data_IF_873920504130
#
_entry.id   IF_873920504130
#
_cell.length_a   1.000
_cell.length_b   1.000
_cell.length_c   1.000
_cell.angle_alpha   90.00
_cell.angle_beta   90.00
_cell.angle_gamma   90.00
#
_symmetry.space_group_name_H-M   'P 1'
#
loop_
_entity.id
_entity.type
_entity.pdbx_description
1 polymer ?
#
# COMPACT_ATOMS: atom_id res chain seq x y z
N UNK A 1 4.43 -14.73 30.90
CA UNK A 1 3.76 -15.79 29.92
C UNK A 1 3.93 -17.29 30.41
N UNK A 2 5.19 -17.79 30.30
CA UNK A 2 5.11 -19.01 30.68
C UNK A 2 4.83 -20.00 32.07
N UNK A 3 4.69 -19.15 33.04
CA UNK A 3 4.08 -18.86 34.39
C UNK A 3 2.34 -19.12 34.21
N UNK A 4 1.90 -18.07 32.94
CA UNK A 4 0.61 -18.34 32.91
C UNK A 4 0.05 -18.86 31.70
N UNK A 5 0.85 -19.38 30.77
CA UNK A 5 0.51 -20.16 29.48
C UNK A 5 1.11 -21.32 29.18
N UNK A 6 0.56 -22.26 29.00
CA UNK A 6 1.88 -23.50 29.01
C UNK A 6 1.97 -24.03 27.39
N UNK A 7 3.30 -22.90 27.30
CA UNK A 7 3.74 -22.47 25.90
C UNK A 7 5.56 -22.70 25.72
N UNK A 8 5.93 -23.14 24.38
CA UNK A 8 7.41 -23.46 24.21
C UNK A 8 7.90 -21.64 23.42
N UNK A 9 8.87 -21.66 24.13
CA UNK A 9 9.68 -20.31 24.08
C UNK A 9 10.57 -20.91 22.43
N UNK A 10 10.41 -20.41 21.34
CA UNK A 10 11.60 -20.83 19.84
C UNK A 10 12.03 -20.06 19.94
N UNK A 11 12.74 -19.03 21.03
CA UNK A 11 13.78 -17.58 20.54
C UNK A 11 12.65 -16.87 19.39
N UNK A 12 13.50 -16.33 19.28
CA UNK A 12 13.64 -14.99 18.13
C UNK A 12 12.86 -15.14 16.79
N UNK A 13 11.65 -14.64 16.51
CA UNK A 13 10.83 -14.59 15.16
C UNK A 13 11.86 -14.98 13.63
N UNK A 14 11.68 -16.02 13.18
CA UNK A 14 13.01 -16.27 12.36
C UNK A 14 12.13 -16.40 11.02
N UNK A 15 10.74 -17.05 11.20
CA UNK A 15 9.46 -17.49 10.08
C UNK A 15 8.61 -17.22 10.25
N UNK A 16 7.10 -16.90 9.77
CA UNK A 16 5.87 -16.69 9.83
C UNK A 16 5.01 -16.80 8.65
N UNK A 17 4.32 -17.66 8.34
CA UNK A 17 3.38 -18.31 7.63
C UNK A 17 3.98 -17.64 5.54
N UNK A 18 5.40 -17.71 5.67
CA UNK A 18 6.35 -17.19 4.56
C UNK A 18 6.84 -16.27 4.41
N UNK A 19 6.78 -15.64 5.65
CA UNK A 19 7.57 -14.33 5.43
C UNK A 19 8.53 -15.33 6.25
N UNK A 20 10.19 -14.77 5.93
CA UNK A 20 10.82 -14.66 6.23
C UNK A 20 11.32 -13.50 7.53
N UNK A 21 11.96 -13.53 8.63
CA UNK A 21 12.42 -12.52 9.23
C UNK A 21 13.88 -12.74 10.09
N UNK A 22 14.68 -11.68 9.63
CA UNK A 22 16.02 -11.20 10.09
C UNK A 22 15.55 -10.31 10.95
N UNK A 23 16.54 -11.00 12.64
CA UNK A 23 16.77 -9.46 13.41
C UNK A 23 18.15 -9.34 13.69
N UNK A 24 18.10 -8.00 13.18
CA UNK A 24 20.26 -7.84 13.57
C UNK A 24 19.89 -7.01 14.83
N UNK A 25 21.07 -6.22 14.98
CA UNK A 25 21.52 -5.38 15.61
C UNK A 25 20.91 -3.81 15.59
N UNK A 26 20.57 -3.82 13.99
CA UNK A 26 20.82 -2.41 13.55
C UNK A 26 19.09 -2.58 12.82
N UNK A 27 18.54 -3.71 12.50
CA UNK A 27 17.42 -3.56 11.92
C UNK A 27 16.75 -4.87 11.80
N UNK A 28 15.34 -4.66 12.12
CA UNK A 28 14.44 -6.30 11.69
C UNK A 28 14.17 -6.20 10.06
N UNK A 29 14.27 -6.98 9.18
CA UNK A 29 13.70 -7.07 7.94
C UNK A 29 12.99 -8.45 7.22
N UNK A 30 12.10 -8.03 7.04
CA UNK A 30 11.13 -9.06 5.86
C UNK A 30 10.96 -8.81 5.14
N UNK A 31 11.12 -10.58 4.48
CA UNK A 31 11.47 -10.85 3.11
C UNK A 31 10.02 -11.85 2.72
N UNK A 32 10.20 -12.31 1.25
CA UNK A 32 9.56 -13.53 1.06
C UNK A 32 10.09 -14.02 -0.06
N UNK A 33 10.97 -14.08 -0.10
CA UNK A 33 11.83 -15.10 -0.99
C UNK A 33 11.45 -16.43 -1.35
N UNK A 34 11.92 -16.89 -0.65
CA UNK A 34 11.07 -18.87 -0.90
C UNK A 34 9.55 -18.61 -1.57
N UNK A 35 9.25 -17.87 -1.10
CA UNK A 35 7.36 -17.28 -1.47
C UNK A 35 7.32 -17.09 -3.21
N UNK A 36 7.88 -16.08 -3.37
CA UNK A 36 7.87 -15.47 -4.59
C UNK A 36 8.78 -16.07 -5.53
N UNK A 37 9.68 -17.14 -5.59
CA UNK A 37 10.54 -18.70 -6.36
C UNK A 37 9.23 -19.07 -6.23
N UNK A 38 8.72 -20.14 -5.60
CA UNK A 38 7.44 -20.70 -5.50
C UNK A 38 6.19 -20.18 -6.54
N UNK A 39 6.00 -19.12 -6.23
CA UNK A 39 5.35 -18.30 -6.77
C UNK A 39 4.96 -18.30 -8.68
N UNK A 40 6.83 -17.50 -9.00
CA UNK A 40 7.22 -17.57 -10.22
C UNK A 40 7.31 -19.22 -11.04
N UNK A 41 7.77 -19.82 -10.49
CA UNK A 41 7.75 -21.67 -10.66
C UNK A 41 6.29 -22.16 -11.21
N UNK A 42 5.35 -21.84 -10.19
CA UNK A 42 4.07 -22.19 -10.48
C UNK A 42 3.17 -21.82 -11.27
N UNK A 43 3.83 -20.28 -11.93
CA UNK A 43 3.21 -19.05 -12.79
C UNK A 43 4.26 -19.59 -14.46
N UNK A 44 5.19 -20.51 -14.33
CA UNK A 44 6.07 -20.56 -15.63
C UNK A 44 6.92 -19.42 -16.01
N UNK A 45 7.20 -18.76 -14.78
CA UNK A 45 7.84 -17.51 -14.99
C UNK A 45 9.17 -17.74 -13.90
N UNK A 46 9.73 -18.93 -13.95
CA UNK A 46 11.19 -18.94 -12.98
C UNK A 46 12.35 -18.15 -13.63
N UNK A 47 13.00 -18.53 -14.77
CA UNK A 47 13.60 -18.23 -15.89
C UNK A 47 12.69 -16.97 -16.68
N UNK A 48 12.17 -16.11 -16.34
CA UNK A 48 12.16 -15.31 -16.97
C UNK A 48 12.52 -14.01 -17.17
N UNK A 49 12.38 -13.41 -18.38
CA UNK A 49 12.92 -12.05 -18.53
C UNK A 49 12.55 -10.93 -17.73
N UNK A 50 12.93 -10.49 -16.76
CA UNK A 50 12.51 -9.33 -15.59
C UNK A 50 12.17 -8.21 -16.48
N UNK A 51 11.45 -6.97 -15.67
CA UNK A 51 11.46 -5.70 -15.91
C UNK A 51 11.40 -4.94 -14.69
N UNK A 52 11.33 -3.61 -14.98
CA UNK A 52 12.03 -2.52 -13.79
C UNK A 52 11.10 -2.11 -13.34
N UNK A 53 9.43 -2.72 -13.35
CA UNK A 53 8.53 -1.85 -13.30
C UNK A 53 7.13 -2.77 -12.78
N UNK A 54 6.61 -2.92 -12.11
CA UNK A 54 5.32 -3.23 -11.54
C UNK A 54 4.01 -3.75 -13.20
N UNK A 55 4.01 -2.17 -13.37
CA UNK A 55 2.65 -2.18 -13.89
C UNK A 55 3.54 -1.01 -15.33
N UNK A 56 2.39 -1.02 -16.46
CA UNK A 56 2.95 -0.62 -17.58
C UNK A 56 1.43 0.49 -17.31
N UNK A 57 1.91 1.89 -18.11
CA UNK A 57 0.63 2.87 -18.16
C UNK A 57 -0.02 2.38 -19.20
N UNK A 58 -0.60 0.89 -18.96
CA UNK A 58 -1.51 0.50 -19.93
C UNK A 58 -3.17 1.35 -19.15
N UNK A 59 -4.16 1.30 -19.75
CA UNK A 59 -6.02 1.19 -19.71
C UNK A 59 -6.23 -0.20 -19.71
N UNK A 60 -6.47 -0.94 -19.20
CA UNK A 60 -7.00 -2.17 -18.81
C UNK A 60 -8.69 -1.95 -18.87
N UNK A 61 -9.56 -2.33 -19.78
CA UNK A 61 -11.00 -2.62 -19.38
C UNK A 61 -11.68 -3.97 -19.57
N UNK A 62 -12.46 -3.81 -19.05
CA UNK A 62 -13.35 -5.44 -18.70
C UNK A 62 -14.30 -5.35 -20.19
N UNK A 63 -14.34 -4.52 -20.99
CA UNK A 63 -14.60 -4.61 -22.19
C UNK A 63 -14.27 -4.83 -23.29
N UNK A 64 -12.95 -5.10 -22.71
CA UNK A 64 -12.14 -5.07 -24.11
C UNK A 64 -12.28 -6.96 -25.29
N UNK A 65 -12.02 -6.78 -26.64
CA UNK A 65 -12.39 -8.25 -27.38
C UNK A 65 -11.46 -9.32 -26.99
N UNK A 66 -10.20 -9.03 -26.48
CA UNK A 66 -9.01 -9.72 -26.60
C UNK A 66 -10.16 -11.27 -25.50
N UNK A 67 -9.57 -12.54 -26.27
CA UNK A 67 -10.17 -13.98 -25.66
C UNK A 67 -10.42 -13.57 -23.77
N UNK A 68 -10.89 -14.64 -23.96
CA UNK A 68 -10.99 -15.07 -22.19
C UNK A 68 -9.55 -16.03 -21.85
N UNK A 69 -9.44 -15.94 -20.68
CA UNK A 69 -8.38 -16.85 -20.15
C UNK A 69 -9.40 -17.46 -18.81
N UNK A 70 -8.40 -18.85 -18.37
CA UNK A 70 -8.68 -19.58 -17.65
C UNK A 70 -8.97 -19.03 -16.16
N UNK A 71 -10.25 -18.03 -15.41
CA UNK A 71 -10.56 -17.64 -14.38
C UNK A 71 -10.32 -18.30 -13.48
N UNK A 72 -9.90 -19.48 -13.22
CA UNK A 72 -9.25 -20.06 -11.74
C UNK A 72 -7.61 -19.95 -12.14
N UNK A 73 -7.19 -20.38 -12.75
CA UNK A 73 -5.77 -20.49 -12.80
C UNK A 73 -5.32 -18.60 -13.16
N UNK A 74 -6.03 -17.84 -13.62
CA UNK A 74 -5.92 -16.36 -12.77
C UNK A 74 -5.90 -15.87 -11.59
N UNK A 75 -7.15 -16.15 -11.21
CA UNK A 75 -7.62 -16.25 -9.41
C UNK A 75 -6.11 -16.68 -8.37
N UNK A 76 -5.60 -17.99 -9.03
CA UNK A 76 -4.87 -18.31 -8.33
C UNK A 76 -3.70 -17.80 -8.36
N UNK A 77 -2.91 -16.99 -9.41
CA UNK A 77 -1.77 -16.36 -9.79
C UNK A 77 -2.14 -14.79 -8.42
N UNK A 78 -2.96 -14.46 -9.39
CA UNK A 78 -3.66 -12.67 -8.80
C UNK A 78 -3.57 -13.20 -7.06
N UNK A 79 -4.05 -14.00 -6.31
CA UNK A 79 -4.04 -14.38 -4.79
C UNK A 79 -3.01 -14.86 -4.57
N UNK A 80 -1.97 -15.11 -4.95
CA UNK A 80 -1.05 -15.26 -4.37
C UNK A 80 0.04 -13.90 -4.35
N UNK A 81 0.17 -13.02 -5.98
CA UNK A 81 0.36 -11.75 -5.42
C UNK A 81 0.02 -11.39 -4.48
N UNK A 82 -1.11 -10.75 -4.11
CA UNK A 82 -1.74 -10.57 -2.59
C UNK A 82 -1.19 -11.02 -1.89
N UNK A 83 -0.75 -12.06 -1.71
CA UNK A 83 -0.22 -12.53 -0.82
C UNK A 83 1.51 -11.98 -0.55
N UNK A 84 2.22 -12.07 -1.34
CA UNK A 84 3.42 -11.03 -1.41
C UNK A 84 3.47 -9.38 -1.20
N UNK A 85 1.98 -8.99 -0.84
CA UNK A 85 1.76 -7.81 -0.43
C UNK A 85 2.12 -7.28 1.11
N UNK A 86 2.44 -8.53 1.67
CA UNK A 86 2.62 -8.31 3.13
C UNK A 86 3.61 -7.63 3.89
N UNK A 87 4.66 -7.92 2.64
CA UNK A 87 6.48 -7.28 2.85
C UNK A 87 6.34 -6.44 1.30
N UNK A 88 5.62 -6.07 0.51
CA UNK A 88 5.82 -5.53 -1.06
C UNK A 88 4.71 -4.48 -1.01
N UNK A 89 4.92 -3.57 -0.38
CA UNK A 89 3.72 -2.52 -0.73
C UNK A 89 4.64 -1.79 -1.86
N UNK A 90 5.51 -1.78 -2.84
CA UNK A 90 5.61 -1.68 -3.63
C UNK A 90 5.04 -2.02 -4.70
N UNK A 91 4.17 -3.22 -5.00
CA UNK A 91 3.80 -3.82 -5.78
C UNK A 91 2.04 -3.69 -5.61
N UNK A 92 1.19 -2.98 -4.81
CA UNK A 92 0.40 -2.80 -3.79
C UNK A 92 -1.25 -2.20 -4.95
N UNK A 93 -0.20 -1.38 -5.72
CA UNK A 93 -1.09 -0.67 -6.75
C UNK A 93 -1.71 -1.68 -7.66
N UNK A 94 -0.27 -2.23 -8.42
CA UNK A 94 -0.55 -3.33 -9.26
C UNK A 94 -1.58 -4.35 -9.52
N UNK A 95 -1.08 -5.02 -8.09
CA UNK A 95 -1.84 -6.49 -7.57
C UNK A 95 -3.66 -5.45 -7.10
N UNK A 96 -3.62 -4.82 -6.91
CA UNK A 96 -5.17 -3.78 -6.68
C UNK A 96 -6.26 -3.56 -8.27
N UNK A 97 -5.16 -3.08 -9.20
CA UNK A 97 -5.50 -3.34 -10.28
C UNK A 97 -5.83 -4.29 -10.93
N UNK A 98 -5.17 -5.70 -11.51
CA UNK A 98 -5.22 -6.82 -11.67
C UNK A 98 -6.37 -7.16 -11.12
N UNK A 99 -6.63 -7.08 -9.73
CA UNK A 99 -7.57 -7.73 -9.07
C UNK A 99 -8.94 -7.65 -9.71
N UNK A 100 -9.13 -6.45 -10.77
CA UNK A 100 -10.17 -6.17 -10.89
C UNK A 100 -11.62 -7.05 -11.93
N UNK A 101 -10.17 -7.97 -12.34
CA UNK A 101 -10.70 -8.38 -13.48
C UNK A 101 -10.51 -10.33 -13.63
N UNK A 102 -10.82 -10.54 -12.15
CA UNK A 102 -10.57 -11.68 -11.88
C UNK A 102 -12.42 -12.24 -12.38
N UNK A 103 -13.27 -11.83 -12.32
CA UNK A 103 -14.62 -12.65 -12.50
C UNK A 103 -14.51 -12.87 -13.82
N UNK A 104 -13.67 -12.33 -14.72
CA UNK A 104 -13.66 -12.97 -16.71
C UNK A 104 -12.39 -12.08 -17.12
N UNK A 105 -11.59 -12.81 -16.69
CA UNK A 105 -10.27 -12.02 -17.12
C UNK A 105 -9.40 -12.40 -18.94
N UNK A 106 -9.02 -11.66 -19.14
CA UNK A 106 -8.85 -12.13 -20.65
C UNK A 106 -7.53 -11.89 -20.78
N UNK A 107 -6.97 -12.01 -21.65
CA UNK A 107 -5.60 -11.83 -22.34
C UNK A 107 -4.45 -11.14 -22.05
N UNK A 108 -5.20 -9.69 -22.17
CA UNK A 108 -4.44 -8.57 -22.11
C UNK A 108 -4.60 -8.28 -20.39
N UNK A 109 -5.07 -9.07 -19.54
CA UNK A 109 -5.41 -8.74 -18.40
C UNK A 109 -3.73 -9.85 -17.93
N UNK A 110 -4.38 -10.90 -18.27
CA UNK A 110 -2.77 -11.96 -18.54
C UNK A 110 -2.06 -11.16 -18.68
N UNK A 111 -1.12 -10.52 -19.79
CA UNK A 111 -0.26 -9.81 -19.52
C UNK A 111 0.44 -9.06 -18.83
N UNK A 112 -1.17 -7.96 -18.18
CA UNK A 112 -0.79 -7.11 -17.14
C UNK A 112 -0.25 -8.32 -15.94
N UNK A 113 -0.23 -8.92 -15.28
CA UNK A 113 -0.14 -10.18 -14.38
C UNK A 113 1.06 -11.02 -15.14
N UNK A 114 1.35 -11.21 -15.88
CA UNK A 114 2.86 -12.13 -16.17
C UNK A 114 4.19 -10.39 -16.59
N UNK A 115 3.82 -9.41 -16.45
CA UNK A 115 4.53 -8.30 -16.44
C UNK A 115 4.49 -7.92 -15.24
N UNK A 116 3.15 -7.93 -14.35
CA UNK A 116 3.82 -7.95 -12.78
C UNK A 116 4.70 -8.87 -12.09
N UNK A 117 4.66 -10.24 -12.56
CA UNK A 117 5.21 -11.23 -12.10
C UNK A 117 6.60 -11.31 -12.60
N UNK A 118 7.26 -10.74 -13.68
CA UNK A 118 8.21 -10.56 -14.21
C UNK A 118 9.33 -9.12 -12.99
N UNK A 119 7.83 -8.44 -12.97
CA UNK A 119 8.98 -7.29 -11.79
C UNK A 119 9.03 -8.36 -10.54
N UNK A 120 8.23 -8.37 -9.79
CA UNK A 120 8.63 -9.77 -9.18
C UNK A 120 9.83 -10.63 -8.69
N UNK A 121 10.21 -10.94 -10.28
CA UNK A 121 11.01 -11.69 -10.70
C UNK A 121 12.40 -11.24 -10.53
N UNK A 122 13.17 -10.18 -11.06
CA UNK A 122 13.67 -9.00 -10.64
C UNK A 122 13.79 -8.50 -9.71
N UNK A 123 12.90 -8.81 -8.61
CA UNK A 123 12.91 -8.16 -7.09
C UNK A 123 12.90 -9.43 -5.96
N UNK A 124 13.01 -10.33 -6.43
CA UNK A 124 12.43 -11.32 -5.60
C UNK A 124 13.15 -11.20 -3.86
N UNK A 125 14.54 -10.79 -4.28
CA UNK A 125 15.61 -10.58 -2.58
C UNK A 125 14.85 -9.27 -2.15
N UNK A 126 14.21 -8.61 -2.79
CA UNK A 126 14.38 -7.67 -1.58
C UNK A 126 13.39 -7.73 -0.87
N UNK A 127 13.56 -6.86 0.61
CA UNK A 127 12.77 -6.52 1.70
C UNK A 127 12.57 -5.61 2.25
N UNK A 128 11.45 -5.69 3.16
CA UNK A 128 11.29 -4.73 4.17
C UNK A 128 12.31 -4.39 5.20
N UNK A 129 12.13 -3.14 5.25
CA UNK A 129 13.75 -3.11 6.16
C UNK A 129 13.25 -2.31 7.67
N UNK A 130 12.84 -2.76 8.50
CA UNK A 130 12.34 -1.57 9.33
C UNK A 130 13.91 -1.62 10.22
N UNK A 131 14.79 -0.10 10.34
CA UNK A 131 15.66 0.38 11.08
C UNK A 131 15.94 0.08 12.44
N UNK A 132 16.29 0.20 13.37
CA UNK A 132 16.80 0.14 14.70
C UNK A 132 16.58 1.53 15.04
N UNK A 133 15.37 2.19 15.45
CA UNK A 133 15.18 3.56 15.83
C UNK A 133 16.57 4.26 17.09
N UNK A 134 16.97 4.92 16.37
CA UNK A 134 17.64 6.28 17.54
C UNK A 134 16.38 6.85 18.02
N UNK A 135 17.00 6.95 19.13
CA UNK A 135 16.21 7.96 20.08
C UNK A 135 15.26 8.78 19.94
N UNK A 136 13.79 8.76 20.54
CA UNK A 136 12.76 10.08 19.36
C UNK A 136 11.48 9.79 20.39
N UNK A 137 10.91 10.39 19.92
CA UNK A 137 8.93 10.11 20.25
C UNK A 137 8.69 8.66 19.20
N UNK A 138 8.22 7.87 19.11
CA UNK A 138 7.02 6.95 18.46
C UNK A 138 6.25 8.15 17.87
N UNK A 139 6.34 8.29 16.57
CA UNK A 139 5.45 9.55 15.73
C UNK A 139 4.79 8.48 14.82
N UNK A 140 3.23 7.92 14.60
CA UNK A 140 2.56 8.09 13.73
C UNK A 140 2.08 8.85 12.54
N UNK A 141 2.46 8.61 11.36
CA UNK A 141 2.06 9.44 10.15
C UNK A 141 1.85 8.57 9.20
N UNK A 142 0.83 9.15 8.35
CA UNK A 142 0.26 9.01 7.57
C UNK A 142 0.33 9.34 6.46
N UNK A 143 0.67 8.83 5.37
CA UNK A 143 0.43 9.60 3.35
C UNK A 143 -1.28 8.63 2.91
N UNK A 144 -1.93 10.00 2.36
CA UNK A 144 -2.58 9.49 1.42
C UNK A 144 -2.44 10.42 -0.01
N UNK A 145 -2.73 9.49 -0.91
CA UNK A 145 -2.95 10.07 -2.34
C UNK A 145 -4.45 9.38 -3.06
N UNK A 146 -4.72 10.27 -3.91
CA UNK A 146 -5.91 9.59 -5.48
C UNK A 146 -5.26 9.80 -6.76
N UNK A 147 -5.72 8.31 -7.36
CA UNK A 147 -5.40 8.70 -9.44
C UNK A 147 -7.03 8.88 -9.53
N UNK A 148 -7.24 10.18 -9.93
CA UNK A 148 -8.53 10.51 -10.46
C UNK A 148 -8.63 9.96 -11.80
N UNK A 149 -10.31 9.02 -11.68
CA UNK A 149 -10.27 8.27 -13.14
C UNK A 149 -9.45 7.46 -13.63
N UNK A 150 -8.68 6.62 -12.87
CA UNK A 150 -7.88 5.60 -13.06
C UNK A 150 -8.48 4.09 -13.41
N UNK A 151 -9.82 3.84 -13.09
CA UNK A 151 -10.51 3.19 -13.65
C UNK A 151 -11.55 3.24 -15.23
N UNK A 152 -11.01 2.74 -16.23
CA UNK A 152 -12.05 3.26 -17.43
C UNK A 152 -13.38 2.80 -17.46
N UNK A 153 -13.76 1.54 -17.06
CA UNK A 153 -14.77 1.39 -16.93
C UNK A 153 -15.96 1.67 -16.03
N UNK A 154 -15.45 2.07 -14.93
CA UNK A 154 -16.46 2.65 -13.65
C UNK A 154 -16.09 4.47 -13.68
N UNK A 155 -15.06 4.63 -14.14
CA UNK A 155 -14.58 6.38 -13.78
C UNK A 155 -14.22 6.61 -12.33
N UNK A 156 -13.94 5.65 -11.64
CA UNK A 156 -14.05 5.47 -10.18
C UNK A 156 -11.98 5.78 -9.66
N UNK A 157 -12.00 6.15 -9.20
CA UNK A 157 -10.73 6.89 -8.83
C UNK A 157 -9.79 5.71 -7.69
N UNK A 158 -8.32 5.43 -7.87
CA UNK A 158 -7.81 4.95 -6.78
C UNK A 158 -6.94 5.27 -5.47
N UNK A 159 -7.40 5.20 -3.98
CA UNK A 159 -7.10 5.54 -3.19
C UNK A 159 -5.78 4.82 -2.64
N UNK A 160 -4.89 6.06 -2.32
CA UNK A 160 -3.38 5.12 -1.96
C UNK A 160 -3.43 5.29 -0.37
N UNK A 161 -2.89 4.59 0.87
CA UNK A 161 -3.09 4.71 1.91
C UNK A 161 -1.38 4.43 2.58
N UNK A 162 -0.83 5.24 3.13
CA UNK A 162 0.57 4.13 3.65
C UNK A 162 0.53 5.13 4.84
N UNK A 163 0.56 4.16 6.38
CA UNK A 163 1.02 4.88 7.23
C UNK A 163 2.06 4.34 7.92
N UNK A 164 3.07 4.98 8.34
CA UNK A 164 4.55 5.30 9.19
C UNK A 164 4.42 5.34 10.40
N UNK A 165 5.56 4.10 11.06
CA UNK A 165 5.63 4.17 12.86
C UNK A 165 6.91 4.64 13.08
N UNK A 166 7.04 6.15 13.01
CA UNK A 166 8.90 6.48 13.09
C UNK A 166 8.76 6.29 11.41
N UNK A 167 10.01 5.67 11.07
CA UNK A 167 10.92 5.72 9.64
C UNK A 167 10.47 4.21 8.86
N UNK A 168 9.27 3.31 9.98
CA UNK A 168 9.11 2.01 9.44
C UNK A 168 7.62 2.32 9.42
N UNK A 169 7.26 1.89 7.72
CA UNK A 169 6.26 1.49 7.14
C UNK A 169 5.30 0.23 8.09
N UNK A 170 4.43 0.19 8.71
CA UNK A 170 3.35 -0.57 9.61
C UNK A 170 1.80 -0.69 8.75
N UNK A 171 1.36 0.03 7.80
CA UNK A 171 0.24 -0.21 6.77
C UNK A 171 0.50 0.42 6.09
N UNK A 172 -0.27 -0.16 4.99
CA UNK A 172 -0.32 0.35 3.54
C UNK A 172 -1.93 -0.10 2.82
N UNK A 173 -2.52 0.70 1.65
CA UNK A 173 -3.44 -0.08 1.22
C UNK A 173 -4.14 0.48 -0.27
N UNK A 174 -3.64 -0.22 -1.12
CA UNK A 174 -4.30 0.45 -2.40
C UNK A 174 -5.73 0.14 -2.79
N UNK A 175 -6.80 1.22 -2.70
CA UNK A 175 -8.35 0.84 -2.61
C UNK A 175 -8.98 1.60 -3.89
N UNK A 176 -10.01 0.71 -4.70
CA UNK A 176 -10.38 1.22 -5.98
C UNK A 176 -11.84 2.02 -4.90
N UNK A 177 -11.80 3.73 -5.22
CA UNK A 177 -12.89 4.40 -4.74
C UNK A 177 -14.55 3.96 -5.26
N UNK A 178 -15.27 3.79 -3.66
CA UNK A 178 -16.88 2.85 -4.34
C UNK A 178 -17.56 3.91 -4.38
N UNK A 179 -17.34 5.18 -4.69
CA UNK A 179 -17.72 6.85 -5.47
C UNK A 179 -17.02 7.06 -6.35
N UNK A 180 -18.11 7.78 -7.80
CA UNK A 180 -17.15 8.61 -8.26
C UNK A 180 -16.65 9.81 -7.92
N UNK A 181 -16.00 10.33 -8.06
CA UNK A 181 -15.42 11.42 -7.82
C UNK A 181 -15.56 12.65 -8.97
N UNK A 182 -16.29 13.79 -8.31
CA UNK A 182 -16.28 14.80 -9.62
C UNK A 182 -14.90 15.43 -10.13
N UNK A 183 -13.73 15.08 -8.99
CA UNK A 183 -12.69 16.14 -9.28
C UNK A 183 -12.16 15.64 -8.68
N UNK A 184 -10.49 16.22 -9.03
CA UNK A 184 -9.46 15.44 -8.22
C UNK A 184 -9.94 15.89 -6.62
N UNK A 185 -10.06 17.03 -5.94
CA UNK A 185 -9.74 17.33 -4.74
C UNK A 185 -10.87 16.53 -3.96
N UNK A 186 -11.78 16.14 -4.88
CA UNK A 186 -13.05 15.18 -4.01
C UNK A 186 -12.32 14.10 -3.95
N UNK A 187 -11.40 13.50 -4.90
CA UNK A 187 -10.88 12.23 -4.68
C UNK A 187 -9.65 11.76 -3.87
N UNK A 188 -9.25 13.35 -3.99
CA UNK A 188 -8.20 13.23 -2.57
C UNK A 188 -8.88 13.69 -0.70
N UNK A 189 -9.92 14.01 -1.33
CA UNK A 189 -11.43 13.67 0.35
C UNK A 189 -11.48 12.49 0.85
N UNK A 190 -11.90 11.90 -0.62
CA UNK A 190 -11.86 10.48 -0.18
C UNK A 190 -10.64 9.65 0.40
N UNK A 191 -9.52 9.85 -0.19
CA UNK A 191 -8.84 9.31 0.48
C UNK A 191 -8.29 9.55 1.28
N UNK A 192 -7.98 10.71 1.90
CA UNK A 192 -8.20 11.26 3.41
C UNK A 192 -9.57 11.09 4.38
N UNK A 193 -10.28 10.51 4.04
CA UNK A 193 -11.33 9.79 4.75
C UNK A 193 -11.22 8.01 5.23
N UNK A 194 -10.96 7.75 3.97
CA UNK A 194 -10.47 6.52 4.24
C UNK A 194 -9.22 6.24 5.12
N UNK A 195 -8.38 7.42 4.90
CA UNK A 195 -7.08 7.19 6.00
C UNK A 195 -7.60 7.76 7.38
N UNK A 196 -7.83 8.54 7.26
CA UNK A 196 -8.84 8.70 8.71
C UNK A 196 -9.62 7.51 9.67
N UNK A 197 -10.45 6.56 8.72
CA UNK A 197 -11.38 5.66 9.00
C UNK A 197 -9.67 4.71 9.87
N UNK A 198 -8.77 4.58 8.78
CA UNK A 198 -7.26 3.47 8.99
C UNK A 198 -6.82 3.96 10.09
N UNK A 199 -6.54 5.61 10.58
CA UNK A 199 -6.08 5.87 11.92
C UNK A 199 -6.52 5.42 12.81
N UNK A 200 -8.00 5.19 12.80
CA UNK A 200 -8.76 5.30 14.24
C UNK A 200 -8.44 3.83 14.12
N UNK A 201 -8.75 2.81 13.38
CA UNK A 201 -8.56 1.66 13.50
C UNK A 201 -7.24 1.14 14.19
N UNK A 202 -6.01 1.96 13.35
CA UNK A 202 -3.92 1.63 13.97
C UNK A 202 -4.14 1.93 15.58
N UNK A 203 -5.40 3.50 15.69
CA UNK A 203 -4.91 3.97 17.03
C UNK A 203 -4.75 2.39 18.38
N UNK A 204 -5.54 2.40 18.51
CA UNK A 204 -5.73 1.43 18.81
C UNK A 204 -5.54 0.25 19.66
N UNK A 205 -4.30 -0.80 18.93
CA UNK A 205 -3.92 -1.51 18.87
C UNK A 205 -1.83 -1.03 19.02
N UNK A 206 -2.20 0.30 18.26
CA UNK A 206 -0.96 0.63 18.99
C UNK A 206 -0.97 1.45 20.07
N UNK A 207 -2.04 1.87 20.96
CA UNK A 207 -2.14 2.21 21.97
C UNK A 207 -2.10 0.84 22.91
N UNK A 208 -2.57 -0.24 22.72
CA UNK A 208 -2.02 -1.26 23.61
C UNK A 208 -0.97 -2.29 23.96
N UNK A 209 -0.47 -1.67 22.47
CA UNK A 209 1.13 -2.32 22.37
C UNK A 209 1.92 -1.28 22.67
N UNK A 210 1.95 0.01 22.74
CA UNK A 210 3.13 1.23 23.40
C UNK A 210 2.92 1.52 24.76
N UNK A 211 1.81 1.26 25.42
CA UNK A 211 1.48 2.12 26.64
C UNK A 211 1.14 3.42 26.19
N UNK A 212 1.43 4.01 25.39
CA UNK A 212 0.91 5.41 24.74
C UNK A 212 -0.09 5.50 24.13
N UNK A 213 -1.16 6.34 24.34
CA UNK A 213 -2.02 7.16 23.07
C UNK A 213 -1.26 7.51 21.85
N UNK A 214 -1.14 7.16 20.64
CA UNK A 214 -0.73 7.72 19.69
C UNK A 214 -0.67 8.91 19.57
N UNK A 215 0.22 9.92 19.31
CA UNK A 215 -0.26 11.09 19.01
C UNK A 215 -1.20 11.52 17.76
N UNK A 216 -1.84 12.48 18.19
CA UNK A 216 -2.39 13.03 16.49
C UNK A 216 -1.67 13.03 15.62
N UNK A 217 -1.55 11.55 14.58
CA UNK A 217 -0.86 11.84 13.54
C UNK A 217 -0.61 12.61 12.63
N UNK A 218 0.18 13.51 11.92
CA UNK A 218 0.08 14.22 10.85
C UNK A 218 -0.41 13.30 9.64
N UNK A 219 -1.66 13.11 8.85
CA UNK A 219 -2.04 12.81 7.50
C UNK A 219 -1.26 14.08 6.71
N UNK A 220 -0.93 13.35 5.99
CA UNK A 220 0.24 14.51 4.53
C UNK A 220 -0.79 13.59 3.18
N UNK A 221 -1.15 15.10 2.96
CA UNK A 221 -2.44 15.19 1.89
C UNK A 221 -1.55 16.44 0.77
N UNK A 222 -1.59 16.39 -0.44
CA UNK A 222 -0.69 17.23 -1.48
C UNK A 222 -1.83 18.10 -2.17
N UNK A 223 -2.73 18.35 -1.78
CA UNK A 223 -3.85 18.87 -2.06
C UNK A 223 -4.49 19.87 -0.93
N UNK A 224 -4.06 21.34 -1.04
CA UNK A 224 -4.44 22.09 0.04
C UNK A 224 -6.23 22.48 -0.07
N UNK A 225 -6.70 22.35 -1.35
CA UNK A 225 -8.25 22.47 -1.40
C UNK A 225 -8.99 21.69 -0.60
N UNK A 226 -8.17 20.60 -0.74
CA UNK A 226 -8.91 19.49 -0.17
C UNK A 226 -8.78 19.51 1.55
N UNK A 227 -7.33 19.86 1.89
CA UNK A 227 -7.11 20.56 3.38
C UNK A 227 -7.91 21.65 3.93
N UNK A 228 -8.47 22.90 3.30
CA UNK A 228 -8.57 23.44 3.23
C UNK A 228 -10.76 23.49 3.38
N UNK A 229 -10.81 22.62 2.86
CA UNK A 229 -12.57 22.00 2.77
C UNK A 229 -12.70 21.21 4.53
N UNK A 230 -11.86 20.39 4.36
CA UNK A 230 -12.09 20.01 5.95
C UNK A 230 -11.80 20.85 6.77
N UNK A 231 -11.37 22.44 6.97
CA UNK A 231 -11.04 23.18 7.90
C UNK A 231 -12.61 23.59 7.71
N UNK A 232 -12.73 23.73 6.49
CA UNK A 232 -14.20 25.19 6.53
C UNK A 232 -15.61 24.45 6.22
N UNK A 233 -16.75 24.63 7.01
CA UNK A 233 -17.81 24.07 6.98
C UNK A 233 -18.62 24.50 5.97
N UNK A 234 -18.47 25.18 5.01
CA UNK A 234 -19.44 26.54 4.09
C UNK A 234 -19.63 25.90 2.76
N UNK A 235 -18.37 25.07 2.71
CA UNK A 235 -18.44 24.69 1.05
C UNK A 235 -19.23 23.56 0.41
N UNK A 236 -20.05 22.85 1.33
CA UNK A 236 -20.71 21.51 0.91
C UNK A 236 -21.76 21.64 -0.11
N UNK A 237 -22.98 22.59 -0.58
CA UNK A 237 -23.55 22.20 -1.29
C UNK A 237 -23.58 21.81 -2.51
N UNK A 238 -22.36 21.18 -3.07
CA UNK A 238 -21.80 20.82 -4.36
C UNK A 238 -21.77 19.28 -4.18
N UNK A 239 -21.19 18.87 -3.09
CA UNK A 239 -21.12 17.66 -2.64
C UNK A 239 -21.83 16.34 -1.74
N UNK A 240 -23.07 16.87 -1.70
CA UNK A 240 -23.69 15.60 -1.15
C UNK A 240 -23.57 14.44 -1.05
N UNK A 241 -22.75 13.54 -2.33
CA UNK A 241 -22.59 12.68 -2.57
C UNK A 241 -21.51 12.00 -1.86
N UNK A 242 -20.72 12.67 -1.15
CA UNK A 242 -19.43 12.58 0.05
C UNK A 242 -19.82 12.84 0.77
N UNK A 243 -21.31 13.79 1.51
CA UNK A 243 -21.62 14.75 2.51
C UNK A 243 -20.84 14.02 4.26
N UNK A 244 -21.37 12.52 4.22
CA UNK A 244 -20.75 11.84 5.54
C UNK A 244 -19.29 11.74 5.45
N UNK A 245 -18.57 11.69 4.55
CA UNK A 245 -16.77 11.81 5.01
C UNK A 245 -16.74 13.20 5.36
N UNK A 246 -17.51 14.86 4.86
CA UNK A 246 -16.95 15.23 5.33
C UNK A 246 -17.22 15.53 7.09
N UNK A 247 -17.98 14.92 7.61
CA UNK A 247 -18.54 14.93 9.21
C UNK A 247 -17.62 14.14 9.73
N UNK A 248 -17.15 13.17 9.23
CA UNK A 248 -15.90 12.42 9.67
C UNK A 248 -14.86 12.65 9.76
N UNK A 249 -14.18 13.55 9.02
CA UNK A 249 -12.88 13.60 9.09
C UNK A 249 -12.90 14.97 9.70
N UNK A 250 -14.00 15.51 9.91
CA UNK A 250 -14.31 17.05 11.10
C UNK A 250 -14.24 16.14 12.18
N UNK A 251 -14.78 15.26 12.23
CA UNK A 251 -15.11 15.38 13.95
C UNK A 251 -13.52 14.26 14.40
N UNK A 252 -13.01 13.59 13.41
CA UNK A 252 -11.93 13.06 13.70
C UNK A 252 -10.46 14.43 13.78
N UNK A 253 -10.50 15.90 13.26
CA UNK A 253 -9.76 16.87 13.76
C UNK A 253 -10.03 17.22 15.12
N UNK A 254 -11.35 17.36 14.91
CA UNK A 254 -12.19 17.96 16.60
C UNK A 254 -12.15 17.35 17.71
N UNK A 255 -11.98 16.14 17.76
CA UNK A 255 -11.55 14.98 18.44
C UNK A 255 -9.76 15.14 18.51
N UNK A 256 -9.30 15.54 17.80
CA UNK A 256 -7.73 15.37 17.68
C UNK A 256 -7.48 14.16 17.73
N UNK A 257 -7.84 13.46 16.94
CA UNK A 257 -7.24 11.89 16.41
C UNK A 257 -6.63 12.16 15.40
N UNK A 258 -6.54 13.29 14.42
CA UNK A 258 -5.62 13.27 13.20
C UNK A 258 -5.77 15.17 13.30
N UNK A 259 -4.28 15.20 12.07
CA UNK A 259 -4.32 16.32 11.84
C UNK A 259 -3.69 16.44 10.63
N UNK A 260 -4.64 17.30 9.56
CA UNK A 260 -4.00 17.20 7.84
C UNK A 260 -3.05 18.41 7.95
N UNK A 261 -2.34 17.81 7.16
CA UNK A 261 -0.86 18.57 7.04
C UNK A 261 -0.23 18.54 5.33
N UNK A 262 -0.11 19.89 4.70
CA UNK A 262 0.57 19.70 3.52
C UNK A 262 1.25 19.18 3.33
N UNK A 263 1.34 18.37 1.90
CA UNK A 263 2.85 17.37 1.40
C UNK A 263 3.06 17.85 0.02
N UNK A 264 3.98 18.41 -0.41
CA UNK A 264 4.57 18.62 -1.86
C UNK A 264 4.33 17.07 -2.32
N UNK A 265 3.73 17.17 -4.15
CA UNK A 265 3.68 15.97 -4.65
C UNK A 265 4.95 15.52 -4.81
N UNK A 266 5.73 15.84 -4.79
CA UNK A 266 7.34 14.81 -5.26
C UNK A 266 7.60 14.34 -3.55
N UNK A 267 6.81 14.60 -2.42
CA UNK A 267 7.29 14.07 -1.13
C UNK A 267 6.24 12.77 -0.67
N UNK A 268 5.22 13.15 -1.95
CA UNK A 268 3.81 12.28 -1.46
C UNK A 268 4.43 10.87 -1.26
N UNK A 269 4.47 10.15 -0.59
CA UNK A 269 4.51 8.78 -0.93
C UNK A 269 3.55 7.76 -1.15
N UNK A 270 2.11 8.42 -1.02
CA UNK A 270 1.28 7.47 -1.52
C UNK A 270 1.02 7.43 -2.85
N UNK A 271 1.92 7.84 -3.76
CA UNK A 271 2.06 8.07 -5.03
C UNK A 271 2.06 6.56 -5.75
N UNK A 272 3.02 5.78 -5.04
CA UNK A 272 3.41 4.19 -5.08
C UNK A 272 2.41 3.31 -5.17
N UNK A 273 1.18 3.56 -4.61
CA UNK A 273 0.13 2.79 -4.52
C UNK A 273 -1.33 3.07 -5.07
N UNK A 274 -1.57 4.74 -5.57
CA UNK A 274 -2.43 4.98 -6.47
C UNK A 274 -2.61 4.90 -8.13
N UNK A 275 -1.06 4.69 -8.34
CA UNK A 275 -1.19 4.99 -10.34
C UNK A 275 0.27 4.19 -10.64
N UNK A 276 0.53 3.49 -11.82
CA UNK A 276 2.00 3.31 -12.60
C UNK A 276 2.78 4.54 -12.44
N UNK A 277 4.31 4.07 -11.66
CA UNK A 277 5.28 5.43 -12.04
C UNK A 277 6.31 4.64 -13.24
N UNK A 278 7.09 5.90 -13.42
CA UNK A 278 8.02 5.16 -14.17
C UNK A 278 9.01 4.85 -13.35
N UNK A 279 9.69 4.53 -13.78
CA UNK A 279 11.28 3.27 -13.26
C UNK A 279 12.01 4.44 -12.38
N UNK A 280 12.38 5.64 -12.40
CA UNK A 280 13.05 6.32 -11.42
C UNK A 280 12.42 6.47 -10.20
N UNK A 281 11.23 6.98 -10.60
CA UNK A 281 10.22 7.42 -9.20
C UNK A 281 9.55 6.50 -9.07
N UNK A 282 9.46 5.07 -9.52
CA UNK A 282 9.45 3.77 -8.64
C UNK A 282 10.74 3.48 -7.25
N UNK A 283 11.69 3.40 -8.38
CA UNK A 283 12.48 3.13 -7.59
C UNK A 283 13.06 4.24 -6.28
N UNK A 284 12.89 5.32 -6.21
CA UNK A 284 13.06 6.37 -5.36
C UNK A 284 11.86 6.41 -4.35
N UNK A 285 10.71 6.45 -4.83
CA UNK A 285 9.25 5.51 -3.63
C UNK A 285 9.45 4.61 -2.96
N UNK A 286 9.70 3.60 -3.84
CA UNK A 286 10.03 2.17 -2.84
C UNK A 286 11.35 2.24 -1.94
N UNK A 287 12.20 2.97 -2.34
CA UNK A 287 13.40 3.40 -1.25
C UNK A 287 12.95 3.69 0.02
N UNK A 288 12.20 4.86 -0.13
CA UNK A 288 11.70 5.58 0.57
C UNK A 288 10.77 5.13 1.96
N UNK A 289 9.82 3.67 1.46
CA UNK A 289 9.07 3.15 2.07
C UNK A 289 9.69 2.12 2.75
N UNK A 290 11.13 1.46 2.63
CA UNK A 290 11.85 0.76 3.26
C UNK A 290 12.05 -0.75 2.28
N UNK A 291 11.44 -0.36 0.96
CA UNK A 291 11.66 -1.56 0.03
C UNK A 291 12.66 -1.71 -0.42
N UNK A 292 14.46 -2.59 -0.15
CA UNK A 292 15.57 -2.10 -0.60
C UNK A 292 16.13 -3.78 -0.99
N UNK A 293 17.06 -3.98 -2.20
CA UNK A 293 17.63 -4.46 -2.33
C UNK A 293 18.56 -5.70 -0.89
N UNK A 294 18.66 -6.75 -0.90
CA UNK A 294 19.64 -7.33 -0.06
C UNK A 294 21.42 -6.30 -0.19
N UNK A 295 21.52 -5.41 0.32
CA UNK A 295 22.80 -5.01 0.55
C UNK A 295 23.90 -6.76 1.31
N UNK A 296 24.16 -7.20 0.45
CA UNK A 296 25.57 -7.96 0.81
C UNK A 296 26.14 -7.33 1.39
N UNK A 297 26.54 -7.43 2.94
CA UNK A 297 27.71 -6.47 3.36
C UNK A 297 28.59 -7.44 3.21
N UNK A 298 29.69 -6.76 3.05
CA UNK A 298 30.91 -7.78 2.83
C UNK A 298 30.80 -8.67 3.73
N UNK A 299 31.18 -9.98 3.82
CA UNK A 299 31.25 -11.37 5.01
C UNK A 299 32.71 -11.19 5.21
N UNK A 300 33.05 -10.57 6.59
CA UNK A 300 33.65 -10.24 7.42
C UNK A 300 33.99 -11.70 8.32
#
# INVERSE_FOLDING_TARGET
MKTMFRMSDLGLLTYYLGIEVEQSKNAITLRQSAYARKLLERSGLGECRVCQTPMEKLKLSKNNTAPLVDATSYRSIVGGLRYLTHTRPDIGFAVGYVSRFMAEPREDHLAAVKHLLRYVAGTRDYELIYPRRSRGALELIGYCDSDMVGDVDGRRSTTGVLFFLGACPISWQSVKQRVVALSTYEAEYIAAATTCCQRVWLGRPLAELTGDEARAPALMVDNKSAIALAKNPVLHDRSKHIDTKFHFIRDCIDGGQIKLEYVETAWQLGDILTKPLGRLRLQELRTKIGVEEIKEGPHN
#
